data_IF_028088486047
#
_entry.id   IF_028088486047
#
_cell.length_a   1.000
_cell.length_b   1.000
_cell.length_c   1.000
_cell.angle_alpha   90.00
_cell.angle_beta   90.00
_cell.angle_gamma   90.00
#
_symmetry.space_group_name_H-M   'P 1'
#
loop_
_entity.id
_entity.type
_entity.pdbx_description
1 polymer ?
#
# COMPACT_ATOMS: atom_id res chain seq x y z
N UNK A 1 -0.95 15.86 -17.11
CA UNK A 1 -1.92 15.02 -15.83
C UNK A 1 -3.15 15.90 -16.18
N UNK A 2 -4.22 14.78 -15.94
CA UNK A 2 -5.60 15.56 -15.25
C UNK A 2 -5.79 14.21 -14.67
N UNK A 3 -7.40 14.68 -13.51
CA UNK A 3 -7.52 13.74 -12.46
C UNK A 3 -8.63 13.08 -13.02
N UNK A 4 -8.91 13.26 -14.26
CA UNK A 4 -10.27 12.74 -14.96
C UNK A 4 -10.62 11.11 -14.79
N UNK A 5 -9.49 10.39 -14.81
CA UNK A 5 -9.71 9.34 -15.07
C UNK A 5 -9.66 8.12 -13.31
N UNK A 6 -9.25 9.18 -12.67
CA UNK A 6 -9.43 8.49 -11.55
C UNK A 6 -10.73 8.96 -10.49
N UNK A 7 -11.59 10.31 -10.73
CA UNK A 7 -12.62 10.94 -10.72
C UNK A 7 -13.87 10.67 -11.15
N UNK A 8 -13.38 9.58 -12.35
CA UNK A 8 -14.70 8.91 -13.26
C UNK A 8 -14.88 7.81 -12.73
N UNK A 9 -13.60 6.54 -11.79
CA UNK A 9 -13.12 5.32 -11.52
C UNK A 9 -14.41 5.19 -10.14
N UNK A 10 -14.87 3.81 -10.20
CA UNK A 10 -15.49 3.81 -9.14
C UNK A 10 -15.45 3.99 -7.28
N UNK A 11 -15.99 4.17 -6.96
CA UNK A 11 -15.68 4.34 -5.52
C UNK A 11 -14.55 3.73 -4.83
N UNK A 12 -14.57 2.47 -4.91
CA UNK A 12 -14.11 1.75 -4.35
C UNK A 12 -12.38 1.99 -5.09
N UNK A 13 -12.10 2.12 -5.76
CA UNK A 13 -10.87 2.71 -6.95
C UNK A 13 -10.40 4.02 -5.94
N UNK A 14 -10.91 4.78 -6.38
CA UNK A 14 -10.88 6.28 -5.60
C UNK A 14 -10.24 6.27 -3.84
N UNK A 15 -10.78 5.11 -2.98
CA UNK A 15 -10.85 5.45 -1.85
C UNK A 15 -9.34 4.54 -1.85
N UNK A 16 -9.26 3.25 -2.46
CA UNK A 16 -7.97 2.98 -2.43
C UNK A 16 -6.80 3.51 -2.99
N UNK A 17 -6.73 4.52 -3.87
CA UNK A 17 -5.56 5.54 -4.13
C UNK A 17 -5.70 6.95 -3.40
N UNK A 18 -6.39 7.05 -2.87
CA UNK A 18 -6.09 8.13 -1.48
C UNK A 18 -5.57 7.53 -0.23
N UNK A 19 -5.95 5.93 -0.34
CA UNK A 19 -4.86 5.17 0.90
C UNK A 19 -3.88 5.05 0.55
N UNK A 20 -3.47 4.97 -0.67
CA UNK A 20 -2.52 4.33 -1.16
C UNK A 20 -1.44 5.71 -0.81
N UNK A 21 -2.11 6.80 -1.76
CA UNK A 21 -1.35 7.90 -1.24
C UNK A 21 -1.19 8.54 -0.14
N UNK A 22 -1.95 8.55 0.80
CA UNK A 22 -1.37 8.94 2.10
C UNK A 22 -0.40 7.83 2.51
N UNK A 23 -0.09 6.73 2.58
CA UNK A 23 1.09 6.26 2.47
C UNK A 23 2.37 6.95 2.00
N UNK A 24 2.47 7.74 1.62
CA UNK A 24 4.02 8.52 1.29
C UNK A 24 4.39 9.22 2.28
N UNK A 25 3.46 10.08 2.56
CA UNK A 25 3.97 10.99 3.77
C UNK A 25 4.54 10.16 4.68
N UNK A 26 2.96 9.60 5.30
CA UNK A 26 3.57 8.96 6.36
C UNK A 26 4.58 7.50 6.50
N UNK A 27 5.24 7.41 5.36
CA UNK A 27 6.46 6.70 5.22
C UNK A 27 7.33 7.31 5.24
N UNK A 28 7.44 8.92 4.71
CA UNK A 28 8.88 9.42 4.77
C UNK A 28 8.87 9.66 6.25
N UNK A 29 7.48 10.18 7.23
CA UNK A 29 7.43 10.69 8.43
C UNK A 29 8.22 9.29 9.16
N UNK A 30 7.63 8.08 9.03
CA UNK A 30 7.85 6.97 9.79
C UNK A 30 9.56 6.71 9.72
N UNK A 31 10.42 6.84 8.05
CA UNK A 31 11.73 6.17 8.14
C UNK A 31 12.89 7.78 8.65
N UNK A 32 11.91 8.62 8.52
CA UNK A 32 12.78 10.04 8.58
C UNK A 32 12.82 10.61 10.49
N UNK A 33 12.09 9.61 11.37
CA UNK A 33 12.33 10.43 12.84
C UNK A 33 12.74 8.95 13.62
N UNK A 34 12.73 9.40 14.46
CA UNK A 34 13.46 8.35 15.60
C UNK A 34 12.79 7.51 15.25
N UNK A 35 13.26 6.13 15.33
CA UNK A 35 12.16 4.67 15.91
C UNK A 35 11.67 4.37 17.07
N UNK A 36 11.87 5.81 17.96
CA UNK A 36 11.58 5.31 19.21
C UNK A 36 10.59 5.90 19.90
N UNK A 37 9.86 5.45 21.01
CA UNK A 37 8.76 6.37 21.60
C UNK A 37 6.88 6.28 21.32
N UNK A 38 6.47 7.40 21.26
CA UNK A 38 4.93 7.23 21.39
C UNK A 38 4.89 7.65 19.95
N UNK A 39 5.28 8.54 19.51
CA UNK A 39 5.14 8.73 17.99
C UNK A 39 5.11 8.25 17.03
N UNK A 40 6.69 7.16 16.61
CA UNK A 40 6.91 6.09 16.16
C UNK A 40 5.45 5.28 16.35
N UNK A 41 4.96 4.88 17.20
CA UNK A 41 3.91 3.98 17.51
C UNK A 41 2.99 4.32 16.85
N UNK A 42 2.28 5.59 17.10
CA UNK A 42 1.28 6.33 16.34
C UNK A 42 0.86 6.54 15.45
N UNK A 43 2.42 6.71 14.73
CA UNK A 43 2.43 6.95 13.35
C UNK A 43 2.66 5.44 12.32
N UNK A 44 3.25 4.51 13.41
CA UNK A 44 3.25 3.74 12.89
C UNK A 44 2.17 2.66 12.76
N UNK A 45 0.96 2.91 13.42
CA UNK A 45 -0.39 1.86 13.65
C UNK A 45 -1.38 2.69 12.59
N UNK A 46 -1.39 4.47 12.44
CA UNK A 46 -1.93 4.91 11.57
C UNK A 46 -1.48 4.38 10.03
N UNK A 47 -0.19 4.29 10.34
CA UNK A 47 -0.19 3.67 8.61
C UNK A 47 0.04 1.83 8.30
N UNK A 48 -0.05 1.14 9.59
CA UNK A 48 -0.50 -0.38 9.41
C UNK A 48 -2.02 -0.25 9.26
N UNK A 49 -3.23 0.61 9.59
CA UNK A 49 -4.52 0.51 9.43
C UNK A 49 -4.89 1.00 7.97
N UNK A 50 -4.00 2.45 7.51
CA UNK A 50 -3.75 2.52 6.24
C UNK A 50 -3.66 1.33 5.21
N UNK A 51 -2.83 0.58 5.59
CA UNK A 51 -1.90 0.12 4.16
C UNK A 51 -2.70 -1.40 4.58
N UNK A 52 -3.49 -1.49 5.45
CA UNK A 52 -4.11 -2.82 5.56
C UNK A 52 -5.99 -2.19 4.76
N UNK A 53 -6.49 -1.38 4.79
CA UNK A 53 -7.37 -0.44 4.08
C UNK A 53 -6.76 -1.30 2.44
N UNK A 54 -5.49 -0.21 2.35
CA UNK A 54 -5.30 -0.47 1.02
C UNK A 54 -4.56 -1.63 0.31
N UNK A 55 -4.45 -2.96 1.32
CA UNK A 55 -4.32 -3.62 0.83
C UNK A 55 -5.84 -4.88 0.59
N UNK A 56 -6.83 -4.23 1.84
CA UNK A 56 -7.95 -5.01 1.32
C UNK A 56 -9.13 -4.61 0.24
N UNK A 57 -8.88 -3.15 0.16
CA UNK A 57 -9.61 -2.82 -0.81
C UNK A 57 -9.32 -3.24 -2.38
N UNK A 58 -7.81 -3.28 -2.21
CA UNK A 58 -7.19 -4.17 -4.15
C UNK A 58 -8.16 -5.13 -4.29
N UNK A 59 -8.37 -6.13 -3.59
CA UNK A 59 -9.51 -7.24 -3.79
C UNK A 59 -10.76 -7.07 -4.47
N UNK A 60 -11.39 -5.57 -4.47
CA UNK A 60 -12.36 -5.07 -5.35
C UNK A 60 -12.39 -4.53 -6.26
N UNK A 61 -10.70 -4.28 -6.90
CA UNK A 61 -10.35 -3.86 -7.89
C UNK A 61 -9.80 -4.56 -8.81
N UNK A 62 -10.68 -5.03 -9.66
CA UNK A 62 -10.55 -6.27 -10.58
C UNK A 62 -9.91 -5.66 -12.24
N UNK A 63 -8.51 -5.30 -12.12
CA UNK A 63 -7.94 -4.84 -13.24
C UNK A 63 -7.81 -6.27 -14.22
N UNK A 64 -6.05 -5.89 -15.04
CA UNK A 64 -5.97 -6.82 -16.16
C UNK A 64 -6.50 -8.78 -15.28
N UNK A 65 -7.06 -9.19 -15.71
CA UNK A 65 -7.57 -10.86 -15.33
C UNK A 65 -6.60 -11.64 -15.63
N UNK A 66 -5.65 -11.87 -15.51
CA UNK A 66 -4.32 -12.81 -15.79
C UNK A 66 -4.88 -14.14 -14.89
N UNK A 67 -5.56 -13.80 -13.80
CA UNK A 67 -5.99 -15.50 -13.22
C UNK A 67 -6.99 -15.08 -12.91
N UNK A 68 -8.13 -15.40 -13.63
CA UNK A 68 -9.69 -15.40 -13.24
C UNK A 68 -10.16 -13.88 -13.04
N UNK A 69 -10.86 -13.37 -11.68
CA UNK A 69 -10.88 -12.34 -11.78
C UNK A 69 -10.05 -11.09 -11.58
N UNK A 70 -8.91 -11.91 -10.87
CA UNK A 70 -7.80 -11.38 -10.45
C UNK A 70 -6.52 -11.11 -11.09
N UNK A 71 -5.70 -10.24 -10.58
CA UNK A 71 -4.58 -9.76 -11.89
C UNK A 71 -3.29 -10.22 -10.38
N UNK A 72 -2.04 -10.67 -10.95
CA UNK A 72 -1.00 -11.01 -10.66
C UNK A 72 -1.19 -10.16 -9.54
N UNK A 73 -1.11 -8.78 -9.36
CA UNK A 73 -0.78 -7.81 -8.53
C UNK A 73 -1.44 -8.11 -6.83
N UNK A 74 -2.47 -8.81 -6.90
CA UNK A 74 -3.37 -9.57 -5.91
C UNK A 74 -2.39 -9.93 -4.78
N UNK A 75 -1.56 -10.63 -5.44
CA UNK A 75 -0.68 -11.93 -4.44
C UNK A 75 0.13 -10.55 -3.73
N UNK A 76 0.89 -9.48 -4.37
CA UNK A 76 1.09 -8.61 -3.51
C UNK A 76 0.56 -7.95 -1.80
N UNK A 77 -0.73 -7.87 -2.23
CA UNK A 77 -2.16 -7.71 -1.36
C UNK A 77 -2.20 -8.43 -0.28
N UNK A 78 -2.18 -9.99 -0.84
CA UNK A 78 -2.12 -11.22 0.45
C UNK A 78 -0.88 -11.51 0.83
N UNK A 79 0.64 -11.41 0.61
CA UNK A 79 1.60 -11.25 0.58
C UNK A 79 1.12 -10.05 2.28
N UNK A 80 1.21 -8.65 1.93
CA UNK A 80 1.70 -7.84 2.23
C UNK A 80 0.42 -7.73 3.62
N UNK A 81 -0.56 -8.49 3.88
CA UNK A 81 -1.83 -8.95 5.05
C UNK A 81 -1.09 -9.49 5.74
N UNK A 82 -0.48 -10.88 5.44
CA UNK A 82 0.55 -11.83 5.77
C UNK A 82 2.08 -11.37 6.32
N UNK A 83 2.72 -10.14 5.53
CA UNK A 83 3.79 -9.88 6.21
C UNK A 83 3.42 -8.92 7.45
N UNK A 84 2.47 -7.61 7.49
CA UNK A 84 2.00 -7.44 7.99
C UNK A 84 1.58 -7.80 9.82
N UNK A 85 0.81 -9.26 9.57
CA UNK A 85 0.57 -9.89 10.59
C UNK A 85 1.45 -10.08 11.32
N UNK A 86 2.95 -11.18 10.56
CA UNK A 86 3.65 -10.77 10.98
C UNK A 86 4.64 -10.02 11.81
N UNK A 87 5.06 -8.75 11.30
CA UNK A 87 5.40 -7.50 11.36
C UNK A 87 5.14 -7.23 12.55
N UNK A 88 3.82 -7.05 13.11
CA UNK A 88 3.21 -6.67 14.40
C UNK A 88 3.26 -7.79 15.70
N UNK A 89 3.25 -9.45 15.07
CA UNK A 89 3.82 -10.53 16.15
C UNK A 89 5.31 -10.17 16.74
N UNK A 90 6.23 -10.44 15.29
CA UNK A 90 7.72 -10.23 15.93
C UNK A 90 7.43 -8.39 16.52
N UNK A 91 6.97 -8.01 16.42
CA UNK A 91 7.62 -6.53 17.41
C UNK A 91 6.75 -7.05 18.84
N UNK A 92 5.98 -7.78 18.69
CA UNK A 92 5.29 -8.12 20.26
C UNK A 92 5.72 -9.21 20.98
N UNK A 93 6.70 -9.81 20.47
CA UNK A 93 7.77 -11.15 20.59
C UNK A 93 8.91 -10.63 20.90
N UNK A 94 9.67 -9.38 20.36
CA UNK A 94 10.74 -8.77 20.89
C UNK A 94 11.49 -8.78 19.82
N UNK A 95 11.26 -9.80 18.44
CA UNK A 95 12.18 -9.99 17.28
C UNK A 95 12.05 -8.70 16.65
N UNK A 96 12.91 -7.63 16.92
CA UNK A 96 12.74 -6.37 16.56
C UNK A 96 13.80 -6.70 14.85
N UNK A 97 14.40 -7.14 14.60
CA UNK A 97 14.74 -7.73 13.31
C UNK A 97 13.58 -7.93 12.44
N UNK A 98 12.89 -8.97 13.15
CA UNK A 98 11.85 -9.77 11.82
C UNK A 98 10.72 -8.35 11.80
N UNK A 99 10.44 -7.41 13.07
CA UNK A 99 9.61 -6.61 12.94
C UNK A 99 9.87 -5.07 11.70
N UNK A 100 11.02 -4.68 11.72
CA UNK A 100 11.97 -3.97 10.89
C UNK A 100 11.76 -4.39 9.41
N UNK A 101 12.27 -5.66 8.88
CA UNK A 101 12.46 -6.66 7.72
C UNK A 101 10.94 -6.47 6.91
N UNK A 102 9.89 -7.13 8.01
CA UNK A 102 8.71 -6.94 7.55
C UNK A 102 8.05 -5.62 7.35
N UNK A 103 8.06 -4.80 7.60
CA UNK A 103 7.73 -3.27 7.70
C UNK A 103 8.41 -2.66 6.68
N UNK A 104 9.34 -2.84 6.43
CA UNK A 104 10.85 -2.45 4.87
C UNK A 104 10.24 -3.44 4.03
N UNK A 105 9.52 -4.47 3.95
CA UNK A 105 9.36 -5.04 2.83
C UNK A 105 8.04 -4.79 2.23
N UNK A 106 6.86 -4.75 3.41
CA UNK A 106 5.81 -4.38 2.71
C UNK A 106 5.87 -2.75 2.35
N UNK A 107 6.66 -1.99 2.68
CA UNK A 107 6.84 -0.55 2.21
C UNK A 107 7.57 -1.16 0.70
N UNK A 108 7.92 -1.63 0.43
CA UNK A 108 8.97 -1.82 -0.98
C UNK A 108 7.81 -2.75 -1.65
N UNK A 109 6.93 -3.73 -1.36
CA UNK A 109 6.25 -4.16 -2.09
C UNK A 109 5.04 -3.18 -3.05
N UNK A 110 4.11 -2.27 -1.42
CA UNK A 110 3.76 -1.23 -1.80
C UNK A 110 4.29 -0.54 -2.87
N UNK A 111 5.67 0.40 -2.71
CA UNK A 111 5.98 1.32 -3.73
C UNK A 111 5.90 0.40 -4.97
N UNK A 112 6.41 -0.74 -5.62
CA UNK A 112 6.22 -1.90 -6.53
C UNK A 112 5.19 -1.59 -6.68
N UNK A 113 3.99 -1.85 -6.19
CA UNK A 113 3.04 -1.84 -6.86
C UNK A 113 2.13 -0.63 -6.62
N UNK A 114 2.57 0.61 -6.39
CA UNK A 114 2.33 1.76 -6.89
C UNK A 114 3.29 1.95 -8.89
N UNK A 115 4.44 2.02 -8.17
CA UNK A 115 5.05 1.56 -10.07
C UNK A 115 4.37 0.95 -10.93
N UNK A 116 3.84 -0.31 -10.74
CA UNK A 116 2.97 -0.93 -11.85
C UNK A 116 1.21 -0.31 -12.34
N UNK A 117 1.00 0.37 -11.41
CA UNK A 117 0.02 1.48 -11.33
C UNK A 117 -0.04 3.16 -12.72
N UNK A 118 1.30 2.91 -12.50
CA UNK A 118 2.07 4.01 -14.02
C UNK A 118 1.72 3.31 -14.95
N UNK A 119 1.50 2.16 -15.19
CA UNK A 119 1.68 1.61 -16.60
C UNK A 119 0.67 2.19 -17.32
N UNK A 120 0.94 2.25 -18.46
CA UNK A 120 0.23 3.87 -19.58
C UNK A 120 -1.53 3.23 -19.83
N UNK A 121 -1.68 1.75 -19.86
CA UNK A 121 -2.77 1.49 -19.69
C UNK A 121 -3.74 0.83 -18.35
N UNK A 122 -3.37 1.94 -17.35
CA UNK A 122 -4.04 1.55 -15.50
C UNK A 122 -4.16 3.00 -15.79
N UNK A 123 -5.52 3.87 -15.15
CA UNK A 123 -5.87 4.52 -14.23
C UNK A 123 -4.80 5.70 -13.69
N UNK A 124 -3.84 5.47 -12.48
CA UNK A 124 -2.66 6.14 -12.74
C UNK A 124 -1.93 6.45 -13.19
N UNK A 125 -1.26 5.73 -14.69
CA UNK A 125 -0.67 6.02 -15.83
C UNK A 125 -1.57 7.06 -16.70
N UNK A 126 -2.63 6.91 -16.91
CA UNK A 126 -3.15 7.91 -17.57
C UNK A 126 -3.68 8.91 -16.90
N UNK A 127 -3.69 9.29 -15.19
CA UNK A 127 -3.60 10.30 -14.65
C UNK A 127 -2.31 11.06 -14.80
N UNK A 128 -1.22 10.35 -14.63
CA UNK A 128 0.01 10.92 -14.89
C UNK A 128 0.73 11.14 -16.04
N UNK A 129 0.45 10.89 -17.36
CA UNK A 129 1.12 10.59 -18.76
C UNK A 129 0.19 11.51 -19.74
N UNK A 130 -1.16 11.62 -19.03
CA UNK A 130 -2.38 12.45 -19.68
C UNK A 130 -3.07 11.77 -21.00
N UNK A 131 -2.78 10.62 -20.87
CA UNK A 131 -4.06 9.81 -21.49
C UNK A 131 -3.91 10.06 -23.41
#
# INVERSE_FOLDING_TARGET
>A
MTLEPLLGAPLAIQLHAVAALSLIPLTVVQLGRRKSGAWHRRIGWVWVVMMTFTAVSSFWIHGNKTIGPFSTIHLLSVATLVTLAYAIVARRSGHMRGHRLGMLGVAAGWAGAGLFTLLPYRIMGQVVFGG
#
